data_IF_812117762450
#
_entry.id   IF_812117762450
#
_cell.length_a   1.000
_cell.length_b   1.000
_cell.length_c   1.000
_cell.angle_alpha   90.00
_cell.angle_beta   90.00
_cell.angle_gamma   90.00
#
_symmetry.space_group_name_H-M   'P 1'
#
loop_
_entity.id
_entity.type
_entity.pdbx_description
1 polymer ?
#
# COMPACT_ATOMS: atom_id res chain seq x y z
N UNK A 1 -29.27 -3.08 24.35
CA UNK A 1 -28.00 -2.01 25.40
C UNK A 1 -28.05 -0.38 24.63
N UNK A 2 -27.97 0.16 25.86
CA UNK A 2 -28.18 1.78 25.16
C UNK A 2 -27.13 1.87 24.11
N UNK A 3 -27.71 2.79 23.21
CA UNK A 3 -26.96 2.97 21.67
C UNK A 3 -25.82 4.08 22.22
N UNK A 4 -24.52 3.62 21.36
CA UNK A 4 -23.31 4.83 21.62
C UNK A 4 -23.96 6.15 21.36
N UNK A 5 -23.24 7.08 22.25
CA UNK A 5 -23.92 8.20 21.89
C UNK A 5 -22.13 9.14 21.34
N UNK A 6 -22.02 9.88 20.38
CA UNK A 6 -21.22 9.98 19.46
C UNK A 6 -21.11 11.88 19.87
N UNK A 7 -19.92 11.92 20.30
CA UNK A 7 -19.89 13.74 20.47
C UNK A 7 -18.89 14.35 19.73
N UNK A 8 -19.44 14.78 18.38
CA UNK A 8 -19.25 15.67 17.42
C UNK A 8 -19.05 16.81 17.18
N UNK A 9 -17.32 17.79 17.05
CA UNK A 9 -17.53 19.13 16.93
C UNK A 9 -17.63 19.29 15.32
N UNK A 10 -18.61 20.43 15.25
CA UNK A 10 -18.56 21.10 14.05
C UNK A 10 -17.76 22.14 14.50
N UNK A 11 -17.25 22.33 13.45
CA UNK A 11 -16.40 24.17 12.94
C UNK A 11 -16.89 24.76 11.99
N UNK A 12 -18.03 25.33 12.09
CA UNK A 12 -18.55 25.98 11.09
C UNK A 12 -19.01 27.36 11.36
N UNK A 13 -18.67 28.42 10.30
CA UNK A 13 -18.96 29.43 10.77
C UNK A 13 -20.48 30.17 10.15
N UNK A 14 -20.78 29.45 9.32
CA UNK A 14 -22.22 29.74 8.47
C UNK A 14 -23.34 29.15 9.55
N UNK A 15 -24.14 29.66 10.26
CA UNK A 15 -24.87 29.51 11.19
C UNK A 15 -26.62 28.49 10.15
N UNK A 16 -26.40 28.54 8.91
CA UNK A 16 -27.44 27.51 8.12
C UNK A 16 -27.03 26.57 7.84
N UNK A 17 -25.24 26.19 7.67
CA UNK A 17 -24.74 25.12 7.74
C UNK A 17 -24.61 24.19 9.06
N UNK A 18 -24.68 24.74 9.57
CA UNK A 18 -24.11 24.14 10.78
C UNK A 18 -25.70 23.73 11.40
N UNK A 19 -26.88 24.44 11.08
CA UNK A 19 -27.91 23.46 10.88
C UNK A 19 -28.31 22.69 10.09
N UNK A 20 -28.15 22.20 8.94
CA UNK A 20 -28.88 21.31 7.96
C UNK A 20 -27.46 20.87 8.15
N UNK A 21 -26.34 20.29 9.18
CA UNK A 21 -25.44 19.50 9.64
C UNK A 21 -25.84 18.82 10.49
N UNK A 22 -26.86 19.41 11.18
CA UNK A 22 -27.65 18.67 12.96
C UNK A 22 -28.73 18.51 12.46
N UNK A 23 -29.59 18.88 11.34
CA UNK A 23 -30.45 18.27 10.86
C UNK A 23 -30.37 16.59 10.39
N UNK A 24 -29.21 16.68 9.38
CA UNK A 24 -29.21 15.61 9.11
C UNK A 24 -28.48 14.37 9.77
N UNK A 25 -27.57 15.04 11.05
CA UNK A 25 -27.53 13.83 11.79
C UNK A 25 -28.93 13.32 13.05
N UNK A 26 -29.78 14.34 12.92
CA UNK A 26 -30.98 13.78 13.98
C UNK A 26 -31.61 13.31 13.18
N UNK A 27 -31.80 12.73 11.77
CA UNK A 27 -32.79 11.99 11.21
C UNK A 27 -32.13 10.50 11.19
N UNK A 28 -32.99 10.07 11.78
CA UNK A 28 -32.52 8.67 12.27
C UNK A 28 -31.47 7.82 12.24
N UNK A 29 -30.62 7.64 12.68
CA UNK A 29 -29.37 6.56 12.68
C UNK A 29 -29.65 5.36 13.70
N UNK A 30 -28.50 4.31 13.42
CA UNK A 30 -28.53 3.74 14.33
C UNK A 30 -27.61 3.97 15.81
N UNK A 31 -27.19 5.20 15.56
CA UNK A 31 -26.32 5.84 16.67
C UNK A 31 -26.58 7.33 17.13
N UNK A 32 -27.09 7.74 18.27
CA UNK A 32 -26.86 9.46 18.25
C UNK A 32 -25.60 9.83 18.62
N UNK A 33 -25.94 10.88 17.63
CA UNK A 33 -24.74 12.03 17.61
C UNK A 33 -24.87 13.04 18.52
N UNK A 34 -24.30 13.93 19.44
CA UNK A 34 -23.91 14.85 20.07
C UNK A 34 -23.47 16.06 19.51
N UNK A 35 -23.95 17.21 18.66
CA UNK A 35 -23.02 18.15 17.84
C UNK A 35 -22.68 18.95 18.53
N UNK A 36 -21.37 19.49 18.99
CA UNK A 36 -21.23 20.60 19.48
C UNK A 36 -20.58 21.80 18.86
N UNK A 37 -21.61 23.15 18.49
CA UNK A 37 -20.46 24.09 17.40
C UNK A 37 -19.19 25.17 17.82
N UNK A 38 -18.62 25.73 16.95
CA UNK A 38 -17.85 26.44 16.90
C UNK A 38 -17.90 27.03 15.79
N UNK A 39 -17.90 28.45 16.09
CA UNK A 39 -17.72 29.72 14.35
C UNK A 39 -16.33 29.56 14.14
N UNK A 40 -15.43 29.10 14.96
CA UNK A 40 -13.69 29.87 14.12
C UNK A 40 -13.28 28.39 14.69
N UNK A 41 -12.18 28.25 14.32
CA UNK A 41 -11.22 27.49 14.58
C UNK A 41 -10.26 28.03 16.05
N UNK A 42 -10.03 28.89 16.35
CA UNK A 42 -9.91 28.82 17.37
C UNK A 42 -11.01 28.61 18.81
N UNK A 43 -12.06 28.97 18.69
CA UNK A 43 -13.45 28.49 19.69
C UNK A 43 -13.36 26.87 19.69
N UNK A 44 -13.29 26.06 18.04
CA UNK A 44 -12.86 25.15 17.98
C UNK A 44 -11.71 23.99 18.84
N UNK A 45 -10.44 24.35 18.89
CA UNK A 45 -9.12 24.33 19.07
C UNK A 45 -9.56 24.22 20.84
N UNK A 46 -10.32 25.53 21.74
CA UNK A 46 -10.33 25.64 22.78
C UNK A 46 -11.65 24.70 23.48
N UNK A 47 -12.54 24.10 22.43
CA UNK A 47 -13.30 22.88 23.02
C UNK A 47 -12.66 21.80 22.77
N UNK A 48 -11.62 21.74 21.99
CA UNK A 48 -11.07 20.05 21.91
C UNK A 48 -10.30 20.02 22.93
N UNK A 49 -9.55 21.41 23.71
CA UNK A 49 -8.74 20.97 24.83
C UNK A 49 -9.39 20.34 26.01
N UNK A 50 -10.78 20.21 26.19
CA UNK A 50 -12.06 19.75 27.09
C UNK A 50 -11.63 18.12 26.97
N UNK A 51 -10.99 17.41 26.14
CA UNK A 51 -10.68 15.64 25.81
C UNK A 51 -12.10 15.16 25.73
N UNK A 52 -13.06 15.69 25.31
CA UNK A 52 -14.37 14.75 25.57
C UNK A 52 -14.83 15.06 24.22
N UNK A 53 -14.53 14.63 22.64
CA UNK A 53 -14.92 15.08 21.05
C UNK A 53 -14.47 13.64 21.05
N UNK A 54 -15.63 12.68 20.52
CA UNK A 54 -15.02 11.52 19.23
C UNK A 54 -14.73 11.90 18.00
N UNK A 55 -14.83 13.11 17.23
CA UNK A 55 -14.87 13.53 16.00
C UNK A 55 -14.82 15.01 15.59
N UNK A 56 -13.92 15.72 14.62
CA UNK A 56 -14.41 16.92 14.28
C UNK A 56 -14.52 16.72 12.96
N UNK A 57 -15.74 17.84 12.38
CA UNK A 57 -16.07 18.28 11.49
C UNK A 57 -15.64 19.47 10.98
N UNK A 58 -15.14 19.75 9.85
CA UNK A 58 -14.20 20.83 9.71
C UNK A 58 -14.21 21.95 8.70
N UNK A 59 -15.11 23.03 8.71
CA UNK A 59 -14.94 23.39 7.36
C UNK A 59 -14.13 24.12 7.10
N UNK A 60 -13.66 24.45 5.70
CA UNK A 60 -12.33 24.81 4.90
C UNK A 60 -12.41 25.91 4.50
N UNK A 61 -13.49 26.84 4.75
CA UNK A 61 -13.78 28.11 4.68
C UNK A 61 -14.28 29.22 6.13
N UNK A 62 -13.19 28.94 7.33
CA UNK A 62 -13.55 29.66 8.01
C UNK A 62 -12.61 31.15 8.14
N UNK A 63 -13.99 31.65 8.94
CA UNK A 63 -12.86 33.68 9.00
C UNK A 63 -11.40 33.56 9.66
N UNK A 64 -11.17 32.33 10.64
CA UNK A 64 -9.52 32.75 10.96
C UNK A 64 -8.49 31.80 10.38
N UNK A 65 -9.24 30.84 9.35
CA UNK A 65 -8.49 29.81 8.88
C UNK A 65 -8.40 29.40 7.29
N UNK A 66 -7.86 29.07 6.30
CA UNK A 66 -7.86 28.98 5.21
C UNK A 66 -7.23 27.79 4.86
N UNK A 67 -8.44 26.94 3.91
CA UNK A 67 -7.95 25.69 3.33
C UNK A 67 -7.76 24.49 4.29
N UNK A 68 -6.24 23.91 3.82
CA UNK A 68 -5.81 23.02 4.87
C UNK A 68 -5.24 23.37 6.23
N UNK A 69 -5.19 24.88 6.50
CA UNK A 69 -4.10 24.82 7.74
C UNK A 69 -5.24 24.61 9.07
N UNK A 70 -6.76 25.03 9.11
CA UNK A 70 -7.18 24.51 9.89
C UNK A 70 -7.54 22.71 10.18
N UNK A 71 -6.87 21.88 9.26
CA UNK A 71 -7.11 20.26 9.53
C UNK A 71 -5.21 20.20 10.35
N UNK A 72 -4.59 20.85 9.68
CA UNK A 72 -2.74 20.92 10.51
C UNK A 72 -3.10 21.38 11.98
N UNK A 73 -3.57 22.45 12.14
CA UNK A 73 -3.57 23.51 13.41
C UNK A 73 -4.46 22.27 14.54
N UNK A 74 -6.04 21.76 13.88
CA UNK A 74 -6.66 20.47 14.69
C UNK A 74 -6.05 19.11 15.06
N UNK A 75 -4.93 19.07 13.87
CA UNK A 75 -4.11 17.69 14.43
C UNK A 75 -2.90 17.72 15.50
N UNK A 76 -2.49 18.95 15.03
CA UNK A 76 -1.15 19.11 16.29
C UNK A 76 -1.58 19.27 17.40
N UNK A 77 -2.95 19.61 17.55
CA UNK A 77 -3.48 19.95 18.97
C UNK A 77 -4.45 18.79 19.95
N UNK A 78 -4.85 18.26 18.49
CA UNK A 78 -5.71 16.75 19.19
C UNK A 78 -5.10 15.59 18.01
N UNK A 79 -4.01 14.98 18.04
CA UNK A 79 -3.68 14.26 17.29
C UNK A 79 -4.44 12.57 16.99
N UNK A 80 -5.25 12.51 18.08
CA UNK A 80 -6.08 11.50 17.94
C UNK A 80 -6.98 11.32 17.76
N UNK A 81 -7.93 12.64 17.77
CA UNK A 81 -9.35 12.40 16.97
C UNK A 81 -9.19 12.72 15.66
N UNK A 82 -10.24 11.81 15.28
CA UNK A 82 -10.59 11.87 13.55
C UNK A 82 -11.17 13.38 13.02
N UNK A 83 -10.55 13.65 11.91
CA UNK A 83 -10.81 15.10 11.63
C UNK A 83 -11.61 14.91 10.13
N UNK A 84 -13.20 15.45 9.81
CA UNK A 84 -13.70 15.08 8.43
C UNK A 84 -13.96 16.49 7.90
N UNK A 85 -13.30 16.85 6.57
CA UNK A 85 -13.80 18.11 5.99
C UNK A 85 -15.17 18.23 5.69
N UNK A 86 -15.27 19.20 5.63
CA UNK A 86 -16.65 20.06 4.99
C UNK A 86 -16.18 21.06 4.01
N UNK A 87 -16.86 20.96 2.81
CA UNK A 87 -16.25 22.28 1.61
C UNK A 87 -17.38 22.12 0.88
N UNK A 88 -18.04 23.61 0.56
CA UNK A 88 -19.06 23.93 -0.36
C UNK A 88 -18.63 23.46 -1.77
N UNK A 89 -17.91 23.07 -1.96
CA UNK A 89 -16.99 23.09 -3.40
C UNK A 89 -16.27 21.38 -4.03
N UNK A 90 -16.94 21.05 -4.77
CA UNK A 90 -16.94 19.25 -5.53
C UNK A 90 -15.38 19.56 -5.98
N UNK A 91 -14.24 19.55 -5.76
CA UNK A 91 -12.66 19.57 -5.69
C UNK A 91 -11.91 18.80 -5.45
N UNK A 92 -11.99 17.77 -6.48
CA UNK A 92 -11.36 16.34 -6.33
C UNK A 92 -10.28 16.39 -5.58
N UNK A 93 -9.26 18.24 -6.18
CA UNK A 93 -7.68 17.65 -6.12
C UNK A 93 -7.45 18.51 -4.70
N UNK A 94 -8.56 19.47 -4.10
CA UNK A 94 -8.74 19.73 -2.43
C UNK A 94 -9.21 18.48 -2.00
N UNK A 95 -9.74 17.44 -2.02
CA UNK A 95 -10.45 16.10 -1.12
C UNK A 95 -9.17 15.23 -1.40
N UNK A 96 -8.21 14.89 -2.18
CA UNK A 96 -6.74 14.45 -2.57
C UNK A 96 -6.00 14.73 -1.75
N UNK A 97 -5.26 16.22 -1.47
CA UNK A 97 -4.81 17.04 -0.51
C UNK A 97 -5.07 16.93 0.49
N UNK A 98 -6.78 16.90 1.26
CA UNK A 98 -6.86 16.98 2.44
C UNK A 98 -6.55 15.68 3.09
N UNK A 99 -6.87 14.47 2.70
CA UNK A 99 -6.56 13.11 2.88
C UNK A 99 -4.99 12.71 2.91
N UNK A 100 -4.47 13.53 1.94
CA UNK A 100 -2.76 13.33 2.42
C UNK A 100 -2.21 14.01 3.46
N UNK A 101 -3.01 15.13 4.04
CA UNK A 101 -2.65 15.62 4.96
C UNK A 101 -3.48 14.87 6.53
N UNK A 102 -4.17 14.07 5.58
CA UNK A 102 -4.21 13.11 7.30
C UNK A 102 -5.80 13.59 7.51
N UNK A 103 -6.57 14.16 7.06
CA UNK A 103 -7.89 13.92 7.36
C UNK A 103 -8.32 12.73 6.99
N UNK A 104 -9.72 12.23 8.00
CA UNK A 104 -9.94 10.59 7.74
C UNK A 104 -11.15 10.94 6.50
N UNK A 105 -11.77 11.87 6.38
CA UNK A 105 -12.62 11.66 4.94
C UNK A 105 -12.93 13.21 4.87
N UNK A 106 -13.69 13.32 3.56
CA UNK A 106 -14.16 14.44 2.89
C UNK A 106 -15.35 14.94 2.41
N UNK A 107 -16.31 16.27 2.85
CA UNK A 107 -17.71 15.87 2.58
C UNK A 107 -18.48 16.86 1.80
N UNK A 108 -18.68 17.47 0.61
CA UNK A 108 -19.40 18.69 -0.29
C UNK A 108 -21.15 18.69 0.56
N UNK A 109 -20.61 19.80 0.93
CA UNK A 109 -22.10 20.61 2.06
C UNK A 109 -23.28 20.30 1.13
N UNK A 110 -23.58 20.54 -0.28
CA UNK A 110 -24.51 20.43 -0.80
C UNK A 110 -25.03 18.53 -1.38
N UNK A 111 -24.36 17.87 -1.16
CA UNK A 111 -24.43 16.45 -0.90
C UNK A 111 -24.82 15.60 0.08
N UNK A 112 -24.77 16.47 1.22
CA UNK A 112 -25.42 15.91 2.60
C UNK A 112 -26.72 14.85 2.66
N UNK A 113 -26.81 13.65 2.81
CA UNK A 113 -28.08 12.81 3.18
C UNK A 113 -27.74 12.32 4.22
N UNK A 114 -28.55 12.70 5.32
CA UNK A 114 -28.55 12.37 7.08
C UNK A 114 -28.34 10.99 7.04
N UNK A 115 -28.61 9.35 7.16
CA UNK A 115 -27.97 8.02 6.82
C UNK A 115 -26.87 8.05 6.47
N UNK A 116 -26.29 8.42 5.41
CA UNK A 116 -24.96 8.57 5.02
C UNK A 116 -23.76 9.18 5.55
N UNK A 117 -24.22 10.49 6.04
CA UNK A 117 -22.81 11.21 6.69
C UNK A 117 -23.00 10.78 8.37
N UNK A 118 -24.21 9.77 8.43
CA UNK A 118 -24.03 9.24 10.14
C UNK A 118 -23.50 7.80 9.84
N UNK A 119 -22.94 7.11 9.19
CA UNK A 119 -22.07 6.13 8.95
C UNK A 119 -20.93 6.20 8.12
N UNK A 120 -20.73 7.74 7.53
CA UNK A 120 -19.48 8.00 7.47
C UNK A 120 -18.48 8.77 8.89
N UNK A 121 -19.47 9.51 9.54
CA UNK A 121 -18.84 9.95 10.65
C UNK A 121 -18.85 8.81 11.95
N UNK A 122 -19.42 7.42 11.81
CA UNK A 122 -19.23 6.08 12.73
C UNK A 122 -18.01 5.65 12.15
N UNK A 123 -17.93 5.32 10.92
CA UNK A 123 -16.55 4.86 10.08
C UNK A 123 -15.39 5.17 10.62
N UNK A 124 -15.41 6.76 10.00
CA UNK A 124 -14.15 7.58 10.81
C UNK A 124 -13.89 7.21 12.28
N UNK A 125 -14.86 7.35 13.07
CA UNK A 125 -14.81 7.66 14.64
C UNK A 125 -13.81 6.26 15.20
N UNK A 126 -14.41 4.75 14.17
CA UNK A 126 -14.67 3.05 14.86
C UNK A 126 -13.04 3.53 14.40
N UNK A 127 -12.74 3.25 12.71
CA UNK A 127 -11.46 3.32 12.13
C UNK A 127 -9.86 3.86 13.22
N UNK A 128 -10.60 5.09 13.38
CA UNK A 128 -9.60 5.76 14.60
C UNK A 128 -9.35 5.29 15.35
N UNK A 129 -10.60 4.76 16.49
CA UNK A 129 -10.40 4.10 17.98
C UNK A 129 -9.47 2.64 17.40
N UNK A 130 -9.31 1.95 16.61
CA UNK A 130 -9.00 0.58 15.90
C UNK A 130 -7.28 1.22 15.81
N UNK A 131 -7.14 1.96 15.24
CA UNK A 131 -5.58 2.84 14.63
C UNK A 131 -5.34 3.07 16.19
N UNK A 132 -6.22 3.81 17.43
CA UNK A 132 -5.53 4.06 19.04
C UNK A 132 -5.07 3.01 19.80
N UNK A 133 -5.99 1.57 19.33
CA UNK A 133 -6.12 0.82 20.43
C UNK A 133 -4.66 -0.15 19.87
N UNK A 134 -4.67 -0.14 18.78
CA UNK A 134 -3.35 -0.45 17.90
C UNK A 134 -1.92 0.16 18.37
N UNK A 135 -1.95 1.14 19.13
CA UNK A 135 -1.12 2.12 19.81
C UNK A 135 -0.55 1.33 21.15
N UNK A 136 -1.39 0.70 21.81
CA UNK A 136 -1.35 -0.62 23.01
C UNK A 136 -0.65 -1.70 22.04
N UNK A 137 0.18 -2.15 21.78
CA UNK A 137 1.16 -3.63 21.82
C UNK A 137 0.31 -4.81 21.89
N UNK A 138 -1.20 -4.88 21.24
CA UNK A 138 -1.52 -5.38 21.31
C UNK A 138 -0.98 -6.64 19.74
N UNK A 139 -0.45 -7.97 19.95
CA UNK A 139 0.50 -8.48 18.55
C UNK A 139 -0.57 -8.63 17.97
N UNK A 140 -2.07 -8.89 17.86
CA UNK A 140 -3.00 -9.10 16.95
C UNK A 140 -3.20 -7.98 15.88
N UNK A 141 -2.90 -7.17 16.13
CA UNK A 141 -3.34 -5.58 15.01
C UNK A 141 -2.02 -4.73 14.88
N UNK A 142 -1.16 -5.57 14.34
CA UNK A 142 -0.08 -5.25 13.28
C UNK A 142 -0.82 -4.26 12.22
N UNK A 143 -0.82 -3.04 12.07
CA UNK A 143 -0.82 -2.53 10.81
C UNK A 143 -0.15 -3.50 9.64
N UNK A 144 -0.97 -3.60 8.42
CA UNK A 144 -0.57 -4.50 7.06
C UNK A 144 0.93 -4.32 7.24
N UNK A 145 1.75 -5.53 6.86
CA UNK A 145 3.14 -5.35 6.25
C UNK A 145 2.85 -5.16 4.73
N UNK A 146 2.99 -4.45 4.28
CA UNK A 146 3.26 -4.31 2.87
C UNK A 146 4.21 -4.46 2.05
N UNK A 147 4.76 -5.87 1.40
CA UNK A 147 5.79 -6.28 0.68
C UNK A 147 5.70 -6.10 -1.10
N UNK A 148 6.48 -4.76 -1.40
CA UNK A 148 6.62 -4.82 -2.90
C UNK A 148 7.82 -5.33 -3.64
N UNK A 149 6.88 -5.72 -4.84
CA UNK A 149 7.86 -6.74 -5.55
C UNK A 149 8.05 -5.88 -6.99
N UNK A 150 9.13 -5.11 -7.46
CA UNK A 150 9.64 -4.18 -8.52
C UNK A 150 10.58 -4.84 -9.11
N UNK A 151 10.53 -4.96 -10.71
CA UNK A 151 11.21 -5.78 -11.53
C UNK A 151 12.86 -4.58 -12.01
N UNK A 152 13.87 -4.64 -12.20
CA UNK A 152 14.39 -3.73 -12.80
C UNK A 152 14.86 -3.84 -14.38
N UNK A 153 13.90 -5.07 -14.72
CA UNK A 153 13.79 -4.63 -16.30
C UNK A 153 13.00 -5.73 -16.41
N UNK A 154 11.92 -5.73 -17.50
CA UNK A 154 10.87 -7.15 -18.43
C UNK A 154 11.38 -8.55 -17.75
N UNK A 155 10.79 -9.55 -17.71
CA UNK A 155 11.49 -10.82 -17.77
C UNK A 155 11.48 -11.32 -16.80
N UNK A 156 12.22 -10.75 -15.79
CA UNK A 156 13.05 -11.15 -14.51
C UNK A 156 11.96 -12.12 -13.68
N UNK A 157 11.17 -12.22 -13.62
CA UNK A 157 9.99 -13.14 -13.23
C UNK A 157 9.92 -12.44 -11.55
N UNK A 158 9.49 -10.88 -11.58
CA UNK A 158 8.80 -10.28 -10.73
C UNK A 158 7.35 -10.41 -10.42
N UNK A 159 6.34 -11.00 -10.96
CA UNK A 159 5.19 -11.30 -11.12
C UNK A 159 5.28 -12.99 -10.15
N UNK A 160 5.86 -13.88 -11.01
CA UNK A 160 5.80 -15.30 -10.29
C UNK A 160 6.64 -15.35 -8.74
N UNK A 161 7.91 -14.35 -8.68
CA UNK A 161 7.87 -13.90 -7.23
C UNK A 161 7.08 -13.59 -6.18
N UNK A 162 6.30 -12.31 -6.65
CA UNK A 162 5.43 -12.27 -6.32
C UNK A 162 4.32 -12.96 -5.60
N UNK A 163 3.53 -13.95 -7.09
CA UNK A 163 2.68 -14.83 -6.27
C UNK A 163 2.74 -15.84 -5.67
N UNK A 164 4.46 -15.99 -5.62
CA UNK A 164 4.89 -17.26 -4.94
C UNK A 164 4.90 -16.61 -3.13
N UNK A 165 5.46 -15.69 -3.14
CA UNK A 165 5.87 -15.06 -1.73
C UNK A 165 4.43 -14.44 -0.66
N UNK A 166 3.59 -14.33 -1.85
CA UNK A 166 1.60 -14.14 -1.21
C UNK A 166 1.49 -15.67 -0.66
N UNK A 167 1.68 -16.64 -1.94
CA UNK A 167 0.99 -17.85 -1.19
C UNK A 167 1.70 -18.50 -0.26
N UNK A 168 3.04 -18.60 0.01
CA UNK A 168 3.77 -18.72 1.32
C UNK A 168 3.35 -18.18 2.45
N UNK A 169 3.24 -16.68 2.45
CA UNK A 169 3.04 -15.68 3.20
C UNK A 169 1.81 -16.77 3.93
N UNK A 170 0.39 -17.00 2.71
CA UNK A 170 -0.73 -17.29 3.39
C UNK A 170 -0.29 -18.83 3.82
N UNK A 171 0.41 -19.59 3.56
CA UNK A 171 0.47 -21.10 4.20
C UNK A 171 1.05 -20.57 5.58
N UNK A 172 1.76 -19.50 6.00
CA UNK A 172 2.79 -19.03 7.74
C UNK A 172 1.64 -18.40 8.48
N UNK A 173 0.60 -17.72 7.88
CA UNK A 173 0.00 -17.13 8.72
C UNK A 173 -1.82 -17.33 8.52
N UNK A 174 -2.72 -17.32 9.73
CA UNK A 174 -3.79 -17.08 9.43
C UNK A 174 -4.51 -15.97 9.15
N UNK A 175 -3.71 -14.96 9.26
CA UNK A 175 -4.54 -13.53 8.74
C UNK A 175 -4.84 -13.45 7.18
N UNK A 176 -5.88 -12.28 6.72
CA UNK A 176 -5.70 -12.38 5.38
C UNK A 176 -4.61 -12.29 4.90
N UNK A 177 -4.17 -12.35 3.36
CA UNK A 177 -3.31 -11.90 2.60
C UNK A 177 -3.72 -11.77 1.39
N UNK A 178 -3.67 -10.25 0.95
CA UNK A 178 -3.92 -9.66 -0.13
C UNK A 178 -2.65 -10.01 -1.06
N UNK A 179 -2.91 -10.05 -2.78
CA UNK A 179 -2.12 -10.04 -3.84
C UNK A 179 -2.23 -8.97 -4.79
N UNK A 180 -1.94 -7.81 -4.93
CA UNK A 180 -2.12 -6.81 -5.45
C UNK A 180 -1.20 -6.49 -6.95
N UNK A 181 -2.06 -6.60 -8.33
CA UNK A 181 -1.33 -6.44 -9.37
C UNK A 181 -1.43 -4.65 -9.55
N UNK A 182 0.06 -4.19 -9.71
CA UNK A 182 -0.20 -2.58 -10.03
C UNK A 182 1.04 -2.54 -11.27
N UNK A 183 1.38 -3.59 -12.18
CA UNK A 183 1.73 -3.44 -13.51
C UNK A 183 0.44 -3.19 -14.20
N UNK A 184 0.76 -1.92 -14.74
CA UNK A 184 -0.56 -1.71 -15.76
C UNK A 184 -0.61 -2.03 -17.12
N UNK A 185 0.88 -2.48 -17.11
CA UNK A 185 1.42 -3.25 -18.86
C UNK A 185 1.43 -4.24 -18.62
N UNK A 186 0.90 -5.25 -17.89
CA UNK A 186 0.77 -6.81 -17.91
C UNK A 186 -0.47 -7.66 -17.57
N UNK A 187 -1.11 -7.47 -16.50
CA UNK A 187 -2.29 -8.16 -15.90
C UNK A 187 -1.64 -9.51 -15.91
N UNK A 188 -0.32 -9.80 -15.21
CA UNK A 188 -0.35 -11.42 -15.21
C UNK A 188 -0.65 -11.98 -14.18
N UNK A 189 -0.78 -11.24 -12.78
CA UNK A 189 -1.37 -11.92 -11.53
C UNK A 189 -2.46 -12.77 -12.21
N UNK A 190 -3.20 -11.95 -12.78
CA UNK A 190 -4.18 -12.74 -13.46
C UNK A 190 -4.48 -14.11 -13.72
N UNK A 191 -3.74 -14.19 -14.83
CA UNK A 191 -3.29 -15.45 -15.49
C UNK A 191 -2.23 -16.47 -14.74
N UNK A 192 -1.64 -16.09 -13.58
CA UNK A 192 -0.87 -16.97 -12.84
C UNK A 192 -1.83 -17.43 -12.04
N UNK A 193 -2.49 -16.38 -11.17
CA UNK A 193 -3.36 -16.75 -10.04
C UNK A 193 -4.61 -17.87 -10.66
N UNK A 194 -5.05 -17.94 -11.91
CA UNK A 194 -6.15 -18.08 -12.48
C UNK A 194 -7.58 -17.59 -12.42
N UNK A 195 -7.20 -16.01 -12.43
CA UNK A 195 -8.19 -15.09 -12.27
C UNK A 195 -8.71 -14.30 -12.96
N UNK A 196 -10.02 -14.37 -13.01
CA UNK A 196 -10.80 -13.37 -14.18
C UNK A 196 -11.79 -12.08 -13.55
N UNK A 197 -11.67 -11.34 -12.95
CA UNK A 197 -12.00 -10.01 -12.58
C UNK A 197 -12.65 -9.26 -13.31
N UNK A 198 -13.78 -8.76 -13.13
CA UNK A 198 -14.45 -7.75 -14.05
C UNK A 198 -14.11 -6.44 -13.88
N UNK A 199 -13.73 -6.10 -12.18
CA UNK A 199 -13.51 -4.98 -11.73
C UNK A 199 -11.28 -4.98 -11.14
N UNK A 200 -11.01 -3.67 -11.12
CA UNK A 200 -9.45 -3.89 -10.46
C UNK A 200 -8.76 -2.79 -9.73
N UNK A 201 -7.54 -2.10 -9.47
CA UNK A 201 -7.32 -1.19 -8.64
C UNK A 201 -7.71 0.02 -9.73
N UNK A 202 -7.76 0.02 -11.07
CA UNK A 202 -8.91 1.35 -11.71
C UNK A 202 -9.86 2.22 -10.59
N UNK A 203 -11.14 0.51 -10.56
CA UNK A 203 -12.10 1.32 -10.19
C UNK A 203 -12.32 1.51 -8.65
N UNK A 204 -11.22 0.34 -7.71
CA UNK A 204 -11.07 0.93 -6.66
C UNK A 204 -10.63 2.57 -6.73
N UNK A 205 -9.52 2.88 -7.48
CA UNK A 205 -9.09 4.18 -7.34
C UNK A 205 -9.61 5.26 -7.22
N UNK A 206 -10.77 5.01 -8.68
CA UNK A 206 -11.76 6.10 -8.95
C UNK A 206 -13.04 6.17 -8.55
N UNK A 207 -13.57 5.10 -7.42
CA UNK A 207 -14.28 4.86 -6.46
C UNK A 207 -13.72 5.19 -5.05
N UNK A 208 -12.61 6.10 -4.54
CA UNK A 208 -11.76 5.72 -3.49
C UNK A 208 -12.66 6.37 -2.90
N UNK A 209 -13.35 7.58 -2.44
CA UNK A 209 -14.28 8.27 -1.49
C UNK A 209 -15.46 7.54 -1.38
N UNK A 210 -15.61 6.88 -1.71
CA UNK A 210 -17.52 6.20 -1.59
C UNK A 210 -16.62 4.50 -1.01
N UNK A 211 -15.58 4.05 -1.08
CA UNK A 211 -14.59 2.59 -0.69
C UNK A 211 -15.02 1.98 0.79
N UNK A 212 -15.48 1.39 0.73
CA UNK A 212 -15.77 0.60 2.38
C UNK A 212 -15.44 -0.70 1.85
N UNK A 213 -15.63 -1.50 3.18
CA UNK A 213 -15.33 -2.91 3.25
C UNK A 213 -15.93 -3.72 2.55
N UNK A 214 -17.24 -3.56 1.83
CA UNK A 214 -18.81 -4.40 1.11
C UNK A 214 -18.41 -4.09 0.24
N UNK A 215 -17.39 -3.26 -0.75
CA UNK A 215 -17.42 -2.57 -2.35
C UNK A 215 -15.96 -3.37 -2.24
N UNK A 216 -14.87 -3.10 -1.44
CA UNK A 216 -12.95 -3.70 -1.74
C UNK A 216 -13.88 -5.58 -2.10
N UNK A 217 -14.95 -5.82 -1.04
CA UNK A 217 -15.22 -7.31 -0.72
C UNK A 217 -15.78 -7.19 -2.93
N UNK A 218 -16.09 -6.77 -3.18
CA UNK A 218 -16.49 -6.79 -4.76
C UNK A 218 -15.68 -6.70 -5.98
N UNK A 219 -14.25 -5.94 -5.47
CA UNK A 219 -13.11 -5.48 -6.36
C UNK A 219 -11.87 -6.73 -5.81
N UNK A 220 -11.96 -7.45 -5.36
CA UNK A 220 -10.87 -8.73 -5.10
C UNK A 220 -11.85 -9.27 -5.27
N UNK A 221 -10.96 -10.88 -5.88
CA UNK A 221 -11.17 -12.39 -6.59
C UNK A 221 -10.41 -13.12 -5.26
N UNK A 222 -11.26 -14.20 -4.40
CA UNK A 222 -10.73 -15.10 -4.01
C UNK A 222 -9.82 -16.11 -4.24
N UNK A 223 -8.76 -16.52 -4.40
CA UNK A 223 -8.11 -17.65 -5.11
C UNK A 223 -7.10 -17.84 -4.04
N UNK A 224 -7.28 -19.27 -3.80
CA UNK A 224 -6.17 -19.92 -2.59
C UNK A 224 -5.99 -19.82 -1.60
N UNK A 225 -7.03 -19.52 -1.24
CA UNK A 225 -6.81 -19.15 0.38
C UNK A 225 -6.37 -17.60 0.81
N UNK A 226 -6.30 -16.88 -0.89
CA UNK A 226 -5.82 -15.07 -0.50
C UNK A 226 -6.80 -14.09 -1.36
N UNK A 227 -7.00 -12.90 -1.39
CA UNK A 227 -7.50 -12.20 -2.57
C UNK A 227 -6.87 -11.98 -2.96
N UNK A 228 -7.22 -11.55 -4.42
CA UNK A 228 -6.31 -11.19 -5.77
C UNK A 228 -6.83 -10.09 -6.21
N UNK A 229 -6.00 -8.75 -6.56
CA UNK A 229 -6.53 -7.47 -6.90
C UNK A 229 -5.74 -7.20 -8.00
N UNK A 230 -6.61 -7.38 -9.11
CA UNK A 230 -5.73 -7.31 -10.61
C UNK A 230 -5.53 -5.75 -10.82
N UNK A 231 -4.72 -5.17 -11.78
CA UNK A 231 -4.21 -4.22 -12.11
C UNK A 231 -5.83 -3.21 -12.97
N UNK A 232 -6.67 -4.30 -13.59
CA UNK A 232 -7.71 -3.66 -14.32
C UNK A 232 -8.73 -4.82 -14.62
N UNK A 233 -9.71 -4.72 -15.31
CA UNK A 233 -10.83 -5.65 -15.76
C UNK A 233 -10.50 -5.59 -17.33
N UNK A 234 -11.38 -6.63 -18.24
CA UNK A 234 -11.19 -5.97 -19.49
C UNK A 234 -11.48 -4.71 -20.03
N UNK A 235 -12.30 -4.01 -19.48
CA UNK A 235 -12.98 -2.36 -19.46
C UNK A 235 -12.00 -1.58 -20.01
N UNK A 236 -11.03 -1.85 -18.64
CA UNK A 236 -9.76 -0.55 -18.63
C UNK A 236 -8.65 -0.80 -19.38
N UNK A 237 -8.79 -1.12 -20.40
CA UNK A 237 -7.54 -1.53 -21.43
C UNK A 237 -7.50 -0.40 -22.59
N UNK A 238 -8.14 0.82 -22.20
CA UNK A 238 -7.77 1.87 -22.39
C UNK A 238 -6.40 2.71 -21.70
N UNK A 239 -5.43 3.39 -22.19
CA UNK A 239 -4.27 3.26 -22.09
C UNK A 239 -4.32 4.46 -20.34
N UNK A 240 -5.09 4.55 -19.36
CA UNK A 240 -5.21 5.26 -18.04
C UNK A 240 -4.64 4.37 -16.96
N UNK A 241 -3.58 4.72 -16.75
CA UNK A 241 -3.24 4.69 -15.19
C UNK A 241 -3.80 5.11 -14.12
N UNK A 242 -3.76 4.83 -13.15
CA UNK A 242 -4.84 5.49 -11.82
C UNK A 242 -3.40 6.56 -11.63
N UNK A 243 -3.93 7.22 -11.06
CA UNK A 243 -3.38 8.52 -9.96
C UNK A 243 -2.78 7.59 -8.80
N UNK A 244 -1.22 7.75 -8.89
CA UNK A 244 -0.56 7.35 -7.99
C UNK A 244 -1.19 7.63 -6.32
N UNK A 245 -1.61 8.93 -5.67
CA UNK A 245 -2.03 9.57 -5.03
C UNK A 245 -3.23 8.80 -4.73
N UNK A 246 -4.73 8.27 -5.81
CA UNK A 246 -5.55 7.56 -5.17
C UNK A 246 -5.03 6.16 -4.98
N UNK A 247 -4.15 5.45 -6.04
CA UNK A 247 -3.83 3.85 -5.15
C UNK A 247 -3.48 4.18 -3.85
N UNK A 248 -2.66 5.31 -3.49
CA UNK A 248 -2.45 5.65 -1.93
C UNK A 248 -3.25 5.57 -1.25
N UNK A 249 -4.17 6.34 -1.12
CA UNK A 249 -5.35 6.04 -0.45
C UNK A 249 -6.13 4.82 -0.33
N UNK A 250 -6.00 4.11 -0.99
CA UNK A 250 -6.98 2.85 -1.12
C UNK A 250 -5.70 1.86 -0.67
N UNK A 251 -4.60 1.93 -0.83
CA UNK A 251 -3.46 1.46 0.13
C UNK A 251 -3.63 1.46 1.58
N UNK A 252 -3.82 3.07 2.09
CA UNK A 252 -4.10 3.26 3.14
C UNK A 252 -5.46 2.65 3.73
N UNK A 253 -6.55 2.45 2.99
CA UNK A 253 -7.65 1.91 3.24
C UNK A 253 -7.47 0.16 3.75
N UNK A 254 -6.95 -0.26 2.88
CA UNK A 254 -7.19 -1.62 3.25
C UNK A 254 -5.82 -2.15 4.10
N UNK A 255 -5.15 -1.22 4.90
CA UNK A 255 -4.29 -1.56 6.07
C UNK A 255 -4.68 -2.64 7.23
N UNK A 256 -5.79 -2.01 7.04
CA UNK A 256 -6.92 -2.22 8.23
C UNK A 256 -7.52 -3.54 7.99
N UNK A 257 -7.01 -4.03 6.79
CA UNK A 257 -7.85 -5.14 6.29
C UNK A 257 -7.38 -6.90 6.08
N UNK A 258 -6.00 -6.39 6.16
CA UNK A 258 -5.29 -7.64 5.98
C UNK A 258 -3.85 -7.40 7.18
N UNK A 259 -3.43 -8.89 7.40
CA UNK A 259 -2.07 -8.68 7.47
C UNK A 259 -0.85 -8.51 7.08
N UNK A 260 -0.65 -9.08 5.55
CA UNK A 260 -0.07 -8.66 4.77
C UNK A 260 -0.81 -8.55 3.53
N UNK A 261 0.19 -7.83 2.73
CA UNK A 261 -0.40 -7.00 1.04
C UNK A 261 0.96 -7.01 0.56
N UNK A 262 0.82 -8.31 -0.20
CA UNK A 262 1.97 -8.54 -1.46
C UNK A 262 1.57 -7.58 -3.04
N UNK A 263 2.27 -6.45 -2.86
CA UNK A 263 2.41 -5.18 -4.03
C UNK A 263 3.29 -5.95 -5.42
N UNK A 264 2.83 -6.09 -6.60
CA UNK A 264 3.64 -6.14 -8.16
C UNK A 264 3.32 -4.77 -7.99
N UNK A 265 4.49 -3.95 -8.34
CA UNK A 265 4.76 -2.61 -8.90
C UNK A 265 5.08 -2.69 -9.88
N UNK A 266 5.28 -4.38 -10.76
CA UNK A 266 5.57 -4.45 -12.39
C UNK A 266 7.21 -3.91 -12.36
N UNK A 267 7.25 -3.18 -13.36
CA UNK A 267 8.88 -2.82 -13.80
C UNK A 267 8.74 -0.97 -13.57
N UNK A 268 10.30 -0.68 -12.80
CA UNK A 268 10.84 0.64 -12.24
C UNK A 268 10.21 1.38 -13.92
N UNK A 269 9.72 2.74 -12.93
CA UNK A 269 8.42 3.66 -13.97
C UNK A 269 8.41 4.89 -13.04
N UNK A 270 8.03 5.96 -13.61
CA UNK A 270 7.45 7.53 -12.78
C UNK A 270 6.06 7.29 -11.64
N UNK A 271 5.44 6.22 -12.08
CA UNK A 271 4.32 5.51 -11.37
C UNK A 271 4.67 4.74 -10.13
N UNK A 272 5.85 3.54 -10.31
CA UNK A 272 5.70 2.69 -9.26
C UNK A 272 6.93 3.57 -8.43
N UNK A 273 7.51 4.11 -8.77
CA UNK A 273 8.47 5.52 -8.01
C UNK A 273 7.81 5.94 -7.15
N UNK A 274 6.60 6.56 -7.38
CA UNK A 274 5.97 7.27 -6.59
C UNK A 274 5.13 6.23 -5.37
N UNK A 275 4.71 4.96 -5.70
CA UNK A 275 4.52 4.03 -4.88
C UNK A 275 5.07 3.16 -3.78
N UNK A 276 6.42 3.27 -4.27
CA UNK A 276 7.53 2.64 -3.27
C UNK A 276 7.29 3.34 -1.92
N UNK A 277 7.14 4.25 -1.67
CA UNK A 277 7.33 4.73 -0.03
C UNK A 277 5.64 4.37 0.92
N UNK A 278 4.59 3.31 0.06
CA UNK A 278 4.02 3.01 0.88
C UNK A 278 4.26 1.46 1.06
N UNK A 279 5.69 1.17 0.64
CA UNK A 279 5.77 -0.41 1.38
C UNK A 279 6.76 -0.58 2.48
N UNK A 280 6.84 -1.32 2.92
CA UNK A 280 7.60 -1.46 4.75
C UNK A 280 8.82 -2.42 3.96
N UNK A 281 8.75 -2.79 3.06
CA UNK A 281 9.81 -3.50 2.36
C UNK A 281 9.70 -3.78 0.97
N UNK A 282 11.11 -3.17 0.18
CA UNK A 282 11.27 -3.28 -1.11
C UNK A 282 11.52 -4.42 -1.95
N UNK A 283 11.45 -5.46 -2.47
CA UNK A 283 12.38 -6.54 -3.39
C UNK A 283 12.45 -6.00 -4.48
N UNK A 284 13.51 -5.05 -4.88
CA UNK A 284 14.06 -5.12 -6.13
C UNK A 284 14.51 -6.69 -6.97
N UNK A 285 13.80 -6.95 -8.02
CA UNK A 285 14.34 -8.44 -8.64
C UNK A 285 15.21 -7.96 -9.87
N UNK A 286 16.30 -9.01 -9.98
CA UNK A 286 16.90 -9.04 -11.16
C UNK A 286 17.45 -10.25 -11.91
N UNK A 287 18.08 -10.00 -12.86
CA UNK A 287 18.26 -11.57 -13.62
C UNK A 287 20.23 -11.18 -12.86
N UNK A 288 20.80 -12.90 -13.03
CA UNK A 288 22.26 -12.75 -13.17
C UNK A 288 23.09 -11.93 -14.32
N UNK A 289 22.63 -11.61 -15.44
CA UNK A 289 23.39 -11.48 -16.35
C UNK A 289 23.96 -9.95 -16.58
N UNK A 290 24.66 -9.28 -17.60
CA UNK A 290 25.18 -8.09 -17.36
C UNK A 290 24.28 -7.42 -17.26
N UNK A 291 23.04 -7.57 -18.06
CA UNK A 291 22.39 -6.25 -18.49
C UNK A 291 21.39 -6.23 -17.18
N UNK A 292 20.70 -7.59 -17.03
CA UNK A 292 20.15 -7.46 -15.72
C UNK A 292 20.95 -6.78 -14.23
N UNK A 293 22.18 -7.19 -14.00
CA UNK A 293 23.28 -6.00 -12.91
C UNK A 293 23.14 -4.72 -13.52
N UNK A 294 22.94 -4.67 -14.50
CA UNK A 294 23.23 -2.73 -15.20
C UNK A 294 21.63 -2.07 -14.97
N UNK A 295 20.99 -2.68 -14.81
CA UNK A 295 19.55 -2.24 -14.98
C UNK A 295 18.99 -2.50 -13.23
N UNK A 296 19.44 -3.33 -12.53
CA UNK A 296 19.44 -3.37 -11.12
C UNK A 296 20.25 -2.13 -10.49
N UNK A 297 21.51 -2.02 -11.05
CA UNK A 297 22.46 -0.93 -10.91
C UNK A 297 21.99 0.45 -10.76
N UNK A 298 21.40 0.81 -12.03
CA UNK A 298 20.51 2.33 -12.35
C UNK A 298 19.15 1.89 -11.37
N UNK A 299 18.40 1.06 -11.44
CA UNK A 299 17.24 1.27 -10.50
C UNK A 299 17.25 1.72 -9.12
N UNK A 300 18.82 1.00 -8.15
CA UNK A 300 19.08 1.17 -7.06
C UNK A 300 19.10 3.18 -6.93
N UNK A 301 19.89 3.45 -8.17
CA UNK A 301 20.25 4.75 -7.82
C UNK A 301 19.17 5.59 -7.56
N UNK A 302 17.90 4.90 -9.44
CA UNK A 302 17.12 5.84 -8.91
C UNK A 302 15.82 6.07 -7.66
N UNK A 303 15.95 4.93 -7.14
CA UNK A 303 15.02 4.90 -5.56
C UNK A 303 15.65 5.55 -4.75
N UNK A 304 16.86 5.69 -4.15
CA UNK A 304 17.85 6.43 -3.47
C UNK A 304 17.68 7.82 -3.91
N UNK A 305 17.88 8.54 -5.47
CA UNK A 305 17.55 9.93 -5.51
C UNK A 305 16.05 10.16 -5.25
N UNK A 306 15.16 9.27 -5.41
CA UNK A 306 13.76 9.26 -5.00
C UNK A 306 13.84 8.71 -3.26
N UNK A 307 14.95 9.48 -2.37
CA UNK A 307 14.53 9.26 -0.95
C UNK A 307 13.97 7.93 -0.60
N UNK A 308 13.91 6.78 -0.75
CA UNK A 308 13.50 5.45 -0.94
C UNK A 308 14.89 5.26 0.27
N UNK A 309 14.26 4.47 1.46
CA UNK A 309 14.90 3.92 2.56
C UNK A 309 15.69 2.31 2.31
N UNK A 310 17.01 3.06 2.41
CA UNK A 310 18.40 2.22 2.37
C UNK A 310 17.87 0.61 2.95
N UNK A 311 17.40 0.85 4.36
CA UNK A 311 17.48 -0.52 5.30
C UNK A 311 16.03 -1.27 4.92
N UNK A 312 14.91 -0.61 3.88
CA UNK A 312 13.88 -0.58 3.00
C UNK A 312 14.14 -1.97 1.87
N UNK A 313 15.16 -1.51 1.25
CA UNK A 313 15.98 -1.91 -0.10
C UNK A 313 16.26 -3.26 0.52
N UNK A 314 15.92 -4.50 -0.84
CA UNK A 314 16.02 -5.90 -0.94
C UNK A 314 16.68 -6.06 -2.13
N UNK A 315 17.68 -6.99 -2.59
CA UNK A 315 17.77 -7.29 -4.14
C UNK A 315 17.51 -8.69 -3.76
N UNK A 316 16.64 -9.23 -4.79
CA UNK A 316 16.13 -10.40 -5.77
C UNK A 316 16.87 -10.78 -6.52
N UNK A 317 17.97 -11.95 -6.56
CA UNK A 317 18.37 -11.99 -8.08
C UNK A 317 18.26 -13.69 -8.80
N UNK A 318 17.42 -13.42 -9.62
CA UNK A 318 16.53 -14.81 -10.33
C UNK A 318 17.47 -14.79 -11.24
N UNK A 319 17.30 -16.48 -11.54
CA UNK A 319 18.17 -17.02 -12.44
C UNK A 319 19.64 -17.19 -12.59
N UNK A 320 19.90 -17.37 -11.56
CA UNK A 320 21.31 -17.29 -10.89
C UNK A 320 21.92 -18.84 -11.71
N UNK A 321 22.88 -18.33 -11.99
CA UNK A 321 23.66 -19.36 -13.00
C UNK A 321 24.55 -20.29 -11.57
N UNK A 322 25.00 -21.73 -11.86
CA UNK A 322 25.65 -21.78 -10.57
C UNK A 322 27.20 -21.33 -10.23
N UNK A 323 28.05 -20.97 -11.21
CA UNK A 323 29.24 -20.55 -11.67
C UNK A 323 29.16 -19.14 -11.49
N UNK A 324 28.22 -18.31 -10.62
CA UNK A 324 28.10 -17.26 -10.92
C UNK A 324 28.83 -16.30 -9.37
N UNK A 325 28.37 -14.77 -9.68
CA UNK A 325 29.51 -14.17 -8.62
C UNK A 325 28.49 -14.56 -6.87
N UNK A 326 29.58 -14.22 -6.27
CA UNK A 326 29.21 -14.69 -4.56
C UNK A 326 28.27 -13.19 -4.46
N UNK A 327 27.28 -13.68 -3.05
CA UNK A 327 26.10 -12.74 -2.73
C UNK A 327 27.50 -11.25 -2.17
N UNK A 328 28.46 -11.49 -1.90
CA UNK A 328 28.84 -10.24 -1.56
C UNK A 328 29.82 -9.36 -2.44
N UNK A 329 29.94 -9.86 -3.43
CA UNK A 329 30.28 -9.48 -4.80
C UNK A 329 29.55 -8.25 -5.56
N UNK A 330 27.96 -9.51 -5.60
CA UNK A 330 26.75 -8.41 -6.11
C UNK A 330 26.37 -7.15 -4.84
N UNK A 331 26.39 -7.81 -3.61
CA UNK A 331 26.07 -6.39 -2.71
C UNK A 331 27.13 -5.16 -3.10
N UNK A 332 28.46 -5.37 -3.18
CA UNK A 332 29.41 -4.41 -3.20
C UNK A 332 28.94 -3.33 -4.77
N UNK A 333 28.58 -4.54 -5.50
CA UNK A 333 28.60 -4.12 -7.50
C UNK A 333 27.25 -2.95 -7.39
N UNK A 334 25.85 -3.30 -6.74
CA UNK A 334 24.60 -3.18 -6.68
C UNK A 334 24.49 -1.82 -5.27
N UNK A 335 25.45 -1.80 -4.53
CA UNK A 335 24.89 -1.00 -3.51
C UNK A 335 23.91 -1.08 -2.38
N UNK A 336 23.39 -2.89 -2.97
CA UNK A 336 22.86 -2.90 -1.66
C UNK A 336 22.61 -4.47 -1.41
N UNK A 337 21.78 -4.68 -0.27
CA UNK A 337 21.93 -5.87 0.25
C UNK A 337 21.14 -7.31 -0.63
N UNK A 338 21.54 -8.31 -1.03
CA UNK A 338 20.67 -9.32 -1.71
C UNK A 338 20.54 -10.21 -0.17
N UNK A 339 18.99 -10.22 -0.81
CA UNK A 339 18.41 -11.21 0.07
C UNK A 339 18.04 -12.86 -0.17
N UNK A 340 17.90 -12.82 -1.40
CA UNK A 340 17.89 -14.10 -1.99
C UNK A 340 18.63 -14.01 -3.90
N UNK A 341 19.48 -15.12 -3.68
CA UNK A 341 19.62 -15.59 -4.65
C UNK A 341 18.92 -17.43 -5.40
N UNK A 342 17.92 -17.22 -6.62
CA UNK A 342 17.20 -18.54 -7.06
C UNK A 342 17.66 -18.80 -8.29
N UNK A 343 18.14 -19.60 -8.41
CA UNK A 343 18.84 -20.70 -9.22
C UNK A 343 17.51 -20.19 -10.24
N UNK A 344 17.92 -20.44 -11.81
CA UNK A 344 17.10 -20.95 -13.06
C UNK A 344 16.36 -22.30 -12.84
N UNK A 345 15.04 -21.81 -13.19
CA UNK A 345 13.91 -22.92 -12.63
C UNK A 345 12.38 -22.86 -14.01
N UNK A 346 13.52 -22.44 -15.20
CA UNK A 346 12.45 -21.85 -16.37
C UNK A 346 11.58 -23.39 -17.07
N UNK A 347 12.29 -24.24 -16.85
CA UNK A 347 11.63 -25.68 -17.55
C UNK A 347 10.80 -26.47 -16.50
N UNK A 348 11.04 -26.12 -15.27
CA UNK A 348 10.15 -26.45 -14.28
C UNK A 348 8.81 -26.10 -14.24
N UNK A 349 8.65 -24.71 -14.49
CA UNK A 349 7.49 -23.76 -14.61
C UNK A 349 6.81 -24.02 -16.23
N UNK A 350 7.51 -24.34 -17.43
CA UNK A 350 7.37 -24.41 -18.56
C UNK A 350 6.46 -26.11 -18.46
N UNK A 351 6.91 -26.92 -17.57
CA UNK A 351 6.46 -28.23 -17.73
C UNK A 351 4.99 -27.95 -16.74
N UNK A 352 5.50 -27.59 -16.06
CA UNK A 352 3.86 -27.73 -14.84
C UNK A 352 2.70 -26.94 -15.38
N UNK A 353 3.15 -25.63 -16.41
CA UNK A 353 2.13 -24.64 -16.82
C UNK A 353 1.61 -25.65 -18.02
N UNK A 354 2.59 -26.00 -18.95
CA UNK A 354 1.88 -27.26 -20.15
C UNK A 354 1.08 -28.73 -19.15
N UNK A 355 1.21 -28.77 -18.43
CA UNK A 355 0.50 -29.84 -17.61
C UNK A 355 -0.74 -29.45 -17.13
N UNK A 356 -1.00 -28.28 -16.56
CA UNK A 356 -2.12 -27.57 -16.48
C UNK A 356 -2.09 -27.30 -14.53
N UNK A 357 -1.04 -27.47 -14.35
CA UNK A 357 -0.28 -27.39 -12.75
C UNK A 357 -0.47 -26.13 -12.83
N UNK A 358 -1.23 -26.13 -11.12
CA UNK A 358 -1.21 -24.19 -10.61
C UNK A 358 0.17 -24.16 -10.43
N UNK A 359 0.12 -22.81 -10.26
CA UNK A 359 1.66 -22.23 -9.46
C UNK A 359 2.34 -22.98 -8.44
N UNK A 360 3.68 -22.82 -8.16
CA UNK A 360 4.05 -23.71 -7.04
C UNK A 360 4.03 -25.13 -7.14
N UNK A 361 3.99 -25.32 -7.72
CA UNK A 361 4.45 -27.67 -8.26
C UNK A 361 5.41 -28.05 -8.09
N UNK A 362 6.43 -26.95 -8.59
CA UNK A 362 7.94 -27.62 -8.66
C UNK A 362 8.71 -27.29 -7.22
N UNK A 363 8.87 -28.11 -6.81
CA UNK A 363 9.05 -28.53 -5.60
C UNK A 363 11.13 -28.02 -4.92
N UNK A 364 11.89 -27.60 -6.17
CA UNK A 364 12.84 -26.77 -6.12
C UNK A 364 12.75 -25.07 -5.95
N UNK A 365 11.73 -24.80 -6.47
CA UNK A 365 11.07 -23.04 -6.54
C UNK A 365 10.58 -22.92 -5.56
N UNK A 366 9.40 -23.81 -5.11
CA UNK A 366 9.41 -23.95 -3.54
C UNK A 366 9.69 -23.67 -2.50
N UNK A 367 10.84 -24.46 -2.12
CA UNK A 367 11.75 -24.34 -1.03
C UNK A 367 12.75 -22.75 -1.28
N UNK A 368 13.10 -22.40 -2.32
CA UNK A 368 13.52 -20.99 -2.07
C UNK A 368 12.28 -19.85 -1.50
N UNK A 369 11.72 -20.25 -2.20
CA UNK A 369 10.50 -19.31 -2.02
C UNK A 369 9.81 -18.71 -0.51
N UNK A 370 9.95 -19.94 0.21
CA UNK A 370 9.56 -20.85 1.71
C UNK A 370 10.39 -20.23 2.39
N UNK A 371 11.77 -19.90 1.95
CA UNK A 371 12.85 -18.89 2.52
C UNK A 371 12.96 -18.09 2.70
N UNK A 372 12.65 -17.45 1.01
CA UNK A 372 12.74 -16.27 1.18
C UNK A 372 11.29 -15.44 2.06
N UNK A 373 9.93 -16.01 2.21
CA UNK A 373 8.96 -15.68 2.69
C UNK A 373 9.25 -15.91 4.44
N UNK A 374 10.13 -16.90 4.90
CA UNK A 374 10.37 -16.73 6.52
C UNK A 374 11.17 -15.64 6.40
N UNK A 375 12.06 -15.32 6.00
CA UNK A 375 13.16 -13.90 5.96
C UNK A 375 11.62 -12.57 5.81
N UNK A 376 11.07 -12.21 5.24
CA UNK A 376 10.18 -11.20 5.10
C UNK A 376 9.33 -11.69 6.51
N UNK A 377 8.84 -12.80 7.13
CA UNK A 377 8.04 -12.87 8.05
C UNK A 377 8.66 -12.55 9.34
N UNK A 378 10.05 -11.93 9.31
CA UNK A 378 10.83 -12.23 10.33
C UNK A 378 11.75 -12.91 10.95
N UNK A 379 11.25 -14.52 10.00
CA UNK A 379 12.04 -15.83 11.26
C UNK A 379 13.05 -15.62 10.75
N UNK A 380 14.25 -16.28 11.56
CA UNK A 380 15.57 -16.79 11.68
C UNK A 380 15.58 -18.03 10.12
N UNK A 381 16.70 -18.00 9.77
CA UNK A 381 16.97 -18.84 8.51
C UNK A 381 17.64 -19.48 8.68
N UNK A 382 18.00 -20.70 8.51
CA UNK A 382 19.39 -21.62 8.71
C UNK A 382 19.98 -21.14 7.61
N UNK A 383 21.53 -20.82 8.25
CA UNK A 383 22.53 -20.55 7.14
C UNK A 383 22.96 -22.14 6.49
N UNK A 384 22.49 -21.70 5.06
CA UNK A 384 22.88 -22.77 3.89
C UNK A 384 24.49 -22.45 4.35
N UNK A 385 25.37 -23.12 4.35
CA UNK A 385 26.96 -22.61 4.15
C UNK A 385 27.39 -23.47 2.77
N UNK A 386 27.93 -23.28 1.64
CA UNK A 386 28.79 -23.40 1.37
C UNK A 386 28.73 -22.70 -0.60
N UNK A 387 29.13 -21.88 -0.58
CA UNK A 387 29.19 -21.66 -2.27
C UNK A 387 30.56 -21.79 -3.04
N UNK A 388 30.71 -22.26 -4.28
CA UNK A 388 31.82 -22.78 -4.91
C UNK A 388 33.04 -21.83 -5.09
N UNK A 389 33.99 -21.82 -5.57
CA UNK A 389 35.15 -20.94 -5.83
C UNK A 389 34.80 -20.25 -7.28
N UNK A 390 34.88 -19.62 -7.62
CA UNK A 390 34.54 -18.91 -9.04
C UNK A 390 35.94 -18.89 -10.28
N UNK A 391 35.97 -19.17 -11.12
CA UNK A 391 36.95 -19.65 -11.87
C UNK A 391 36.52 -18.71 -13.32
N UNK A 392 36.86 -17.46 -13.53
CA UNK A 392 36.81 -16.74 -15.10
C UNK A 392 38.14 -15.87 -15.10
N UNK A 393 38.53 -15.41 -16.05
CA UNK A 393 39.51 -14.35 -16.35
C UNK A 393 39.34 -13.33 -17.15
N UNK A 394 37.71 -13.00 -17.36
CA UNK A 394 37.33 -11.93 -17.85
C UNK A 394 37.16 -10.41 -17.55
N UNK A 395 37.01 -10.64 -15.97
CA UNK A 395 36.12 -9.44 -15.32
C UNK A 395 37.36 -8.52 -14.79
N UNK A 396 38.88 -8.36 -15.18
CA UNK A 396 39.89 -7.71 -14.26
C UNK A 396 39.71 -6.38 -14.85
N UNK A 397 39.15 -6.16 -15.95
CA UNK A 397 39.18 -5.00 -16.73
C UNK A 397 37.83 -3.73 -16.41
N UNK A 398 36.58 -4.28 -16.23
CA UNK A 398 35.75 -3.44 -15.79
C UNK A 398 35.54 -2.64 -14.61
N UNK A 399 36.74 -3.29 -13.70
CA UNK A 399 36.72 -2.37 -12.12
C UNK A 399 37.72 -1.79 -12.06
N UNK A 400 38.27 -1.44 -12.98
CA UNK A 400 39.53 0.16 -12.56
C UNK A 400 39.27 1.09 -13.65
N UNK A 401 38.28 1.71 -13.90
CA UNK A 401 37.73 2.77 -13.96
C UNK A 401 36.72 3.57 -13.28
N UNK A 402 37.16 4.02 -12.12
CA UNK A 402 36.60 5.19 -11.28
C UNK A 402 36.92 6.29 -11.40
N UNK A 403 37.19 7.34 -12.22
CA UNK A 403 38.34 8.47 -12.36
C UNK A 403 38.15 9.10 -10.84
N UNK A 404 39.31 9.73 -10.10
CA UNK A 404 39.29 9.94 -9.09
C UNK A 404 39.36 11.85 -9.46
N UNK A 405 38.40 12.67 -9.92
CA UNK A 405 38.45 13.67 -10.37
C UNK A 405 38.94 14.97 -9.15
N UNK A 406 39.91 15.66 -9.06
CA UNK A 406 40.05 16.56 -8.20
C UNK A 406 38.77 17.86 -8.66
#
# INVERSE_FOLDING_TARGET
MPQPVFRVLLIEDNPGDAELVKAALAEEGEAAFQVFCAETLLSGLDRLARGDIDLVLLDLSLPDSHGLEGLNAVRTHAPSIPVVLLTGWDSESLALRAMQSGAQDYLVKGKLQGPALARILQHAIVRRRIQAESSSPDPRLEQAKIVGFLGAKGGVGNTTIACHIALELKRRTEGRVLLMDLDMAGNAIGFLMNVDAPYGIMEASDDILHLDEDRWKKLVVPAVGLDVMQSGGPASREEKQPKAERVRLVLNFIRSLYQWIVVDLGRLSPFSVRLVQEVSRLYLVSTCDILGLAEAKSAVSVLFQAEFDRDCLALTLNQVPPSSFTQSQLEKLLGAPVHAMLPECRRDFEGSFLDGKRLGESRKFQKHMAQLAARIAGGEVEKSTQAPKPRFPFLSGVLRSAPTGT
#
